data_IF_581906301003
#
_entry.id   IF_581906301003
#
_cell.length_a   1.000
_cell.length_b   1.000
_cell.length_c   1.000
_cell.angle_alpha   90.00
_cell.angle_beta   90.00
_cell.angle_gamma   90.00
#
_symmetry.space_group_name_H-M   'P 1'
#
loop_
_entity.id
_entity.type
_entity.pdbx_description
1 polymer ?
#
# COMPACT_ATOMS: atom_id res chain seq x y z
N UNK A 1 -29.78 11.84 -20.74
CA UNK A 1 -30.17 11.77 -19.08
C UNK A 1 -29.35 11.29 -18.45
N UNK A 2 -27.69 10.37 -18.82
CA UNK A 2 -27.07 10.74 -17.71
C UNK A 2 -25.95 11.30 -17.22
N UNK A 3 -25.52 12.55 -19.01
CA UNK A 3 -24.40 13.68 -18.67
C UNK A 3 -25.19 14.63 -17.32
N UNK A 4 -26.07 15.04 -17.49
CA UNK A 4 -26.65 16.11 -16.61
C UNK A 4 -25.91 16.04 -15.41
N UNK A 5 -27.28 14.44 -15.10
CA UNK A 5 -26.91 13.86 -13.51
C UNK A 5 -25.31 14.08 -12.94
N UNK A 6 -24.24 13.66 -14.12
CA UNK A 6 -23.01 13.53 -13.71
C UNK A 6 -22.58 15.00 -13.67
N UNK A 7 -23.03 15.72 -14.62
CA UNK A 7 -22.35 17.35 -14.22
C UNK A 7 -22.92 17.96 -13.03
N UNK A 8 -23.78 17.28 -12.46
CA UNK A 8 -24.44 18.04 -11.24
C UNK A 8 -23.70 17.27 -9.41
N UNK A 9 -23.00 16.33 -10.29
CA UNK A 9 -22.55 15.49 -9.29
C UNK A 9 -20.84 16.17 -8.82
N UNK A 10 -20.75 16.35 -10.53
CA UNK A 10 -19.24 16.87 -10.54
C UNK A 10 -19.29 18.52 -9.37
N UNK A 11 -20.11 19.25 -10.06
CA UNK A 11 -20.29 20.30 -9.47
C UNK A 11 -20.30 20.75 -7.88
N UNK A 12 -21.10 19.28 -7.39
CA UNK A 12 -21.45 19.63 -5.63
C UNK A 12 -19.53 18.83 -4.82
N UNK A 13 -18.86 18.12 -6.29
CA UNK A 13 -17.73 17.57 -5.42
C UNK A 13 -16.98 19.12 -4.98
N UNK A 14 -16.56 19.97 -6.48
CA UNK A 14 -16.10 20.81 -6.90
C UNK A 14 -16.76 21.89 -5.59
N UNK A 15 -17.36 22.06 -5.08
CA UNK A 15 -18.35 22.91 -4.34
C UNK A 15 -17.48 22.28 -2.69
N UNK A 16 -17.49 20.85 -2.58
CA UNK A 16 -16.94 20.27 -1.43
C UNK A 16 -18.11 19.76 -0.63
N UNK A 17 -19.13 19.58 -1.03
CA UNK A 17 -20.10 19.24 -0.74
C UNK A 17 -20.77 17.73 -1.18
N UNK A 18 -19.23 17.10 -1.63
CA UNK A 18 -19.73 15.53 -1.68
C UNK A 18 -17.96 14.91 -1.77
N UNK A 19 -17.79 13.81 -1.12
CA UNK A 19 -16.31 13.18 -0.55
C UNK A 19 -16.15 12.66 -2.34
N UNK A 20 -14.50 12.19 -2.96
CA UNK A 20 -14.16 11.64 -3.42
C UNK A 20 -14.82 10.14 -3.55
N UNK A 21 -14.82 9.87 -2.84
CA UNK A 21 -15.76 8.25 -2.86
C UNK A 21 -16.75 7.89 -3.65
N UNK A 22 -17.82 9.05 -2.90
CA UNK A 22 -19.19 9.17 -3.41
C UNK A 22 -19.25 9.41 -4.95
N UNK A 23 -18.51 10.34 -5.52
CA UNK A 23 -18.70 10.73 -6.61
C UNK A 23 -17.98 9.73 -7.55
N UNK A 24 -16.86 8.76 -7.44
CA UNK A 24 -16.55 7.54 -8.04
C UNK A 24 -17.64 6.63 -7.72
N UNK A 25 -18.15 6.31 -7.00
CA UNK A 25 -19.32 5.32 -6.79
C UNK A 25 -20.74 5.64 -7.62
N UNK A 26 -20.86 7.15 -7.95
CA UNK A 26 -21.76 7.68 -8.45
C UNK A 26 -21.03 7.54 -10.31
N UNK A 27 -19.83 7.94 -10.27
CA UNK A 27 -19.37 7.53 -11.89
C UNK A 27 -19.59 5.96 -12.09
N UNK A 28 -19.34 5.29 -11.86
CA UNK A 28 -19.72 3.91 -11.70
C UNK A 28 -20.67 3.29 -12.17
N UNK A 29 -21.71 4.19 -11.20
CA UNK A 29 -22.96 3.80 -11.79
C UNK A 29 -23.67 4.13 -13.38
N UNK A 30 -23.18 4.75 -13.11
CA UNK A 30 -23.01 5.46 -14.97
C UNK A 30 -22.11 4.90 -15.69
N UNK A 31 -21.65 3.89 -15.54
CA UNK A 31 -20.65 3.77 -16.53
C UNK A 31 -19.31 4.14 -17.20
N UNK A 32 -18.96 5.41 -16.10
CA UNK A 32 -17.88 6.62 -16.05
C UNK A 32 -16.56 6.11 -16.15
N UNK A 33 -15.58 5.72 -16.37
CA UNK A 33 -14.18 5.26 -15.91
C UNK A 33 -13.82 6.62 -15.45
N UNK A 34 -12.65 6.17 -14.82
CA UNK A 34 -11.75 7.34 -14.18
C UNK A 34 -11.31 8.34 -15.01
N UNK A 35 -10.81 7.74 -15.99
CA UNK A 35 -10.45 8.49 -17.47
C UNK A 35 -11.24 9.77 -18.06
N UNK A 36 -12.34 9.08 -18.06
CA UNK A 36 -13.59 9.85 -18.80
C UNK A 36 -14.30 11.08 -17.79
N UNK A 37 -14.34 10.28 -16.33
CA UNK A 37 -14.84 11.14 -14.78
C UNK A 37 -13.59 12.99 -15.11
N UNK A 38 -12.30 12.76 -15.48
CA UNK A 38 -11.04 13.39 -14.95
C UNK A 38 -11.59 14.48 -16.43
N UNK A 39 -11.71 13.95 -17.56
CA UNK A 39 -11.90 14.79 -18.81
C UNK A 39 -13.51 15.35 -18.85
N UNK A 40 -14.06 15.06 -18.04
CA UNK A 40 -15.59 16.15 -18.15
C UNK A 40 -15.27 16.88 -17.25
N UNK A 41 -14.29 16.68 -15.93
CA UNK A 41 -14.18 17.34 -14.92
C UNK A 41 -13.59 19.11 -15.23
N UNK A 42 -12.81 18.80 -16.97
CA UNK A 42 -11.78 19.68 -17.59
C UNK A 42 -10.56 19.73 -17.15
N UNK A 43 -10.10 18.79 -15.83
CA UNK A 43 -8.92 18.38 -15.55
C UNK A 43 -7.86 17.97 -16.41
N UNK A 44 -6.97 18.28 -16.79
CA UNK A 44 -5.95 18.06 -17.51
C UNK A 44 -5.63 17.31 -16.56
N UNK A 45 -6.04 15.48 -16.42
CA UNK A 45 -4.84 14.87 -15.62
C UNK A 45 -3.79 14.60 -16.02
N UNK A 46 -2.74 15.46 -16.20
CA UNK A 46 -1.50 16.02 -16.05
C UNK A 46 -1.01 15.69 -14.32
N UNK A 47 -0.81 14.82 -14.36
CA UNK A 47 0.16 14.95 -13.00
C UNK A 47 -0.16 14.97 -11.54
N UNK A 48 -1.81 15.45 -11.56
CA UNK A 48 -2.26 16.15 -10.43
C UNK A 48 -2.17 14.51 -9.12
N UNK A 49 -2.35 13.95 -9.84
CA UNK A 49 -2.27 12.29 -9.43
C UNK A 49 -1.42 11.29 -9.52
N UNK A 50 -0.41 12.41 -9.95
CA UNK A 50 0.82 11.39 -10.80
C UNK A 50 1.99 12.28 -9.96
N UNK A 51 1.87 13.02 -8.89
CA UNK A 51 2.86 13.67 -8.88
C UNK A 51 3.21 14.73 -7.41
N UNK A 52 3.24 13.77 -6.41
CA UNK A 52 4.16 13.71 -5.82
C UNK A 52 5.48 13.02 -6.31
N UNK A 53 6.23 13.61 -6.59
CA UNK A 53 7.25 13.07 -7.16
C UNK A 53 8.17 11.95 -6.15
N UNK A 54 7.40 11.08 -5.87
CA UNK A 54 7.83 9.77 -4.90
C UNK A 54 8.86 8.82 -5.98
N UNK A 55 10.04 9.43 -5.63
CA UNK A 55 11.06 8.82 -5.91
C UNK A 55 11.63 7.14 -5.68
N UNK A 56 10.76 6.40 -6.35
CA UNK A 56 10.56 5.12 -6.42
C UNK A 56 11.82 3.90 -6.61
N UNK A 57 12.39 5.02 -7.03
CA UNK A 57 14.47 4.36 -6.70
C UNK A 57 15.58 4.67 -5.70
N UNK A 58 14.74 5.90 -4.96
CA UNK A 58 15.46 6.37 -3.85
C UNK A 58 16.38 5.44 -2.97
N UNK A 59 16.26 4.29 -3.09
CA UNK A 59 16.85 3.11 -2.37
C UNK A 59 17.27 1.83 -3.33
N UNK A 60 17.06 2.61 -4.46
CA UNK A 60 17.87 1.46 -6.06
C UNK A 60 19.26 0.82 -4.98
N UNK A 61 19.14 -0.46 -5.83
CA UNK A 61 20.48 -1.24 -4.93
C UNK A 61 20.68 -1.69 -3.76
N UNK A 62 19.26 -1.71 -2.55
CA UNK A 62 19.44 -1.95 -1.18
C UNK A 62 18.48 -3.12 -1.52
N UNK A 63 19.27 -4.33 -0.64
CA UNK A 63 18.72 -5.42 -0.53
C UNK A 63 17.96 -5.66 0.86
N UNK A 64 16.60 -5.58 0.38
CA UNK A 64 15.69 -5.89 2.02
C UNK A 64 15.49 -7.81 1.87
N UNK A 65 15.20 -7.71 3.62
CA UNK A 65 15.03 -9.26 4.21
C UNK A 65 14.11 -9.25 4.65
N UNK A 66 13.28 -10.48 4.08
CA UNK A 66 11.62 -10.75 4.28
C UNK A 66 11.84 -12.09 5.80
N UNK A 67 10.66 -11.96 6.82
CA UNK A 67 10.60 -13.21 7.09
C UNK A 67 8.91 -13.91 7.03
N UNK A 68 8.97 -14.50 6.33
CA UNK A 68 7.63 -15.17 5.94
C UNK A 68 7.17 -16.16 6.38
N UNK A 69 5.36 -15.92 6.72
CA UNK A 69 4.86 -17.33 6.86
C UNK A 69 4.44 -18.10 5.57
N UNK A 70 4.33 -19.90 5.49
CA UNK A 70 4.25 -20.65 4.48
C UNK A 70 2.00 -20.10 3.99
N UNK A 71 1.89 -19.01 3.66
CA UNK A 71 0.34 -18.78 3.24
C UNK A 71 -0.12 -18.52 1.83
N UNK A 72 -0.93 -18.79 1.42
CA UNK A 72 -1.37 -18.60 0.03
C UNK A 72 -0.83 -17.12 0.35
N UNK A 73 -0.99 -15.37 0.42
CA UNK A 73 -0.98 -14.59 0.45
C UNK A 73 0.48 -14.40 -0.07
N UNK A 74 1.64 -15.40 0.42
CA UNK A 74 2.85 -15.27 0.37
C UNK A 74 3.37 -15.48 -1.17
N UNK A 75 2.80 -16.64 -1.74
CA UNK A 75 2.77 -17.19 -3.12
C UNK A 75 2.17 -15.94 -4.38
N UNK A 76 1.43 -15.10 -3.56
CA UNK A 76 1.22 -13.67 -4.80
C UNK A 76 2.12 -12.88 -4.57
N UNK A 77 2.65 -12.55 -3.21
CA UNK A 77 3.43 -11.87 -2.78
C UNK A 77 5.03 -12.08 -3.65
N UNK A 78 5.33 -13.21 -3.90
CA UNK A 78 6.63 -13.55 -4.76
C UNK A 78 6.28 -13.63 -5.97
N UNK A 79 5.06 -14.01 -6.61
CA UNK A 79 4.88 -13.59 -8.07
C UNK A 79 4.95 -12.15 -8.36
N UNK A 80 4.95 -10.90 -7.77
CA UNK A 80 5.13 -9.73 -7.67
C UNK A 80 6.60 -9.12 -7.67
N UNK A 81 7.38 -9.85 -6.78
CA UNK A 81 9.15 -9.04 -6.52
C UNK A 81 9.46 -8.80 -7.90
N UNK A 82 9.50 -9.29 -8.94
CA UNK A 82 10.22 -8.93 -10.04
C UNK A 82 9.84 -7.63 -10.30
N UNK A 83 8.56 -7.25 -10.53
CA UNK A 83 7.70 -6.47 -10.94
C UNK A 83 8.04 -4.55 -9.56
N UNK A 84 7.70 -5.59 -8.76
CA UNK A 84 8.60 -4.56 -7.22
C UNK A 84 9.95 -3.92 -7.62
N UNK A 85 11.15 -4.77 -8.14
CA UNK A 85 12.26 -4.65 -8.52
C UNK A 85 12.79 -3.93 -9.28
N UNK A 86 11.66 -3.80 -10.57
CA UNK A 86 11.73 -3.47 -12.05
C UNK A 86 11.29 -1.86 -11.51
N UNK A 87 10.37 -1.77 -10.95
CA UNK A 87 9.75 -0.20 -10.42
C UNK A 87 11.05 0.63 -9.36
N UNK A 88 11.33 -0.22 -8.26
CA UNK A 88 12.31 0.68 -7.11
C UNK A 88 13.89 0.55 -7.19
N UNK A 89 14.10 -0.99 -8.07
CA UNK A 89 15.64 -1.01 -7.84
C UNK A 89 16.10 -2.14 -6.67
N UNK A 90 15.00 -2.51 -5.82
CA UNK A 90 15.84 -3.17 -4.66
C UNK A 90 15.62 -4.51 -4.82
N UNK A 91 16.49 -5.44 -4.23
CA UNK A 91 16.06 -6.61 -4.02
C UNK A 91 15.78 -7.17 -3.33
N UNK A 92 14.70 -8.29 -2.99
CA UNK A 92 13.94 -8.98 -2.19
C UNK A 92 14.72 -10.21 -1.76
N UNK A 93 15.56 -10.72 -0.51
CA UNK A 93 15.53 -11.55 0.24
C UNK A 93 14.16 -12.17 0.85
N UNK A 94 14.03 -13.84 1.09
CA UNK A 94 13.08 -13.96 2.25
C UNK A 94 13.67 -15.33 2.49
N UNK A 95 12.95 -15.36 3.75
CA UNK A 95 12.94 -17.11 4.44
C UNK A 95 11.65 -16.89 4.13
N UNK A 96 10.91 -18.58 4.48
CA UNK A 96 9.61 -19.05 4.45
C UNK A 96 10.05 -19.79 5.44
N UNK A 97 8.66 -19.92 6.63
CA UNK A 97 8.58 -21.34 7.44
C UNK A 97 7.01 -21.11 7.48
N UNK A 98 6.96 -22.86 7.79
CA UNK A 98 5.70 -23.46 8.22
C UNK A 98 5.04 -22.75 9.04
N UNK A 99 3.58 -22.35 9.55
CA UNK A 99 2.94 -21.66 10.41
C UNK A 99 3.20 -21.99 11.66
N UNK A 100 3.31 -23.57 12.20
CA UNK A 100 3.61 -24.04 13.89
C UNK A 100 4.73 -23.48 14.14
N UNK A 101 6.07 -23.00 13.16
CA UNK A 101 7.14 -22.81 13.59
C UNK A 101 7.85 -21.20 13.25
N UNK A 102 7.01 -20.99 12.44
CA UNK A 102 6.95 -19.47 12.28
C UNK A 102 6.57 -18.35 13.09
N UNK A 103 5.79 -18.57 13.94
CA UNK A 103 5.71 -17.19 15.23
C UNK A 103 6.71 -17.28 16.20
N UNK A 104 7.41 -18.27 16.68
CA UNK A 104 8.62 -18.58 17.21
C UNK A 104 9.44 -18.12 16.82
N UNK A 105 9.82 -18.56 15.50
CA UNK A 105 11.11 -17.56 14.65
C UNK A 105 11.00 -16.44 15.01
N UNK A 106 9.63 -15.53 14.47
CA UNK A 106 9.38 -13.99 14.76
C UNK A 106 10.16 -13.51 15.91
N UNK A 107 9.11 -14.38 16.92
CA UNK A 107 9.45 -14.10 18.35
C UNK A 107 10.55 -14.09 19.17
N UNK A 108 11.44 -14.88 18.39
CA UNK A 108 13.02 -15.16 18.92
C UNK A 108 13.53 -14.16 18.17
N UNK A 109 13.51 -13.56 16.85
CA UNK A 109 14.14 -12.80 16.41
C UNK A 109 14.04 -11.27 16.76
N UNK A 110 12.90 -11.06 17.26
CA UNK A 110 12.34 -9.43 17.98
C UNK A 110 12.82 -9.24 19.23
N UNK A 111 12.41 -10.64 19.97
CA UNK A 111 12.80 -10.24 21.59
C UNK A 111 14.27 -10.11 21.35
N UNK A 112 15.28 -11.17 20.81
CA UNK A 112 17.17 -10.96 21.01
C UNK A 112 17.41 -9.64 19.90
N UNK A 113 16.34 -8.67 19.70
CA UNK A 113 16.58 -7.60 18.95
C UNK A 113 17.50 -7.91 17.47
N UNK A 114 16.95 -8.73 16.93
CA UNK A 114 18.33 -9.22 15.64
C UNK A 114 18.16 -8.32 14.81
N UNK A 115 18.62 -7.72 14.02
CA UNK A 115 18.41 -7.06 12.52
C UNK A 115 18.33 -8.09 11.45
N UNK A 116 18.44 -9.47 11.37
CA UNK A 116 18.34 -10.46 10.71
C UNK A 116 17.42 -9.93 9.59
N UNK A 117 16.10 -9.38 9.61
CA UNK A 117 15.02 -9.43 9.01
C UNK A 117 14.72 -8.25 9.01
N UNK A 118 13.97 -7.54 8.32
CA UNK A 118 13.89 -5.95 7.55
C UNK A 118 11.55 -5.77 7.85
N UNK A 119 11.72 -7.05 7.73
CA UNK A 119 9.97 -7.07 7.85
C UNK A 119 9.76 -8.43 7.89
N UNK A 120 8.45 -8.11 8.55
CA UNK A 120 7.69 -9.68 8.73
C UNK A 120 5.95 -9.47 8.93
N UNK A 121 5.89 -11.03 8.55
CA UNK A 121 4.19 -11.13 8.66
C UNK A 121 3.75 -10.78 10.29
N UNK A 122 2.86 -10.38 10.71
CA UNK A 122 2.31 -10.16 12.16
C UNK A 122 0.56 -11.20 11.64
N UNK A 123 0.56 -11.90 12.88
CA UNK A 123 -0.85 -12.21 12.83
C UNK A 123 -1.48 -11.13 14.53
N UNK A 124 -3.17 -10.80 14.33
CA UNK A 124 -4.00 -10.06 15.03
C UNK A 124 -3.42 -10.33 16.29
N UNK A 125 -3.21 -11.59 16.76
CA UNK A 125 -2.90 -12.06 18.13
C UNK A 125 -1.29 -11.75 18.85
N UNK A 126 -0.36 -11.42 17.68
CA UNK A 126 0.67 -10.97 17.94
C UNK A 126 1.19 -9.56 18.13
N UNK A 127 0.33 -8.96 17.67
CA UNK A 127 0.12 -7.21 17.61
C UNK A 127 0.22 -7.14 19.34
N UNK A 128 -0.65 -7.21 20.06
CA UNK A 128 -1.07 -7.00 21.22
C UNK A 128 0.39 -7.49 22.09
N UNK A 129 1.16 -8.40 21.49
CA UNK A 129 2.75 -8.77 22.39
C UNK A 129 3.50 -7.99 21.79
N UNK A 130 4.08 -7.89 20.59
CA UNK A 130 5.06 -6.83 19.68
C UNK A 130 4.84 -5.46 19.60
N UNK A 131 3.87 -4.85 19.70
CA UNK A 131 3.84 -3.58 19.85
C UNK A 131 3.77 -3.41 21.42
N UNK A 132 3.25 -3.47 22.61
CA UNK A 132 3.89 -3.10 23.63
C UNK A 132 4.92 -2.99 24.16
N UNK A 133 6.02 -4.45 23.58
CA UNK A 133 7.28 -4.91 23.85
C UNK A 133 8.48 -3.27 23.06
N UNK A 134 7.49 -3.03 22.23
CA UNK A 134 8.32 -1.51 21.05
C UNK A 134 9.71 -2.65 20.22
N UNK A 135 8.79 -3.89 19.50
CA UNK A 135 9.61 -4.53 18.82
C UNK A 135 9.22 -4.19 17.67
N UNK A 136 8.52 -3.41 16.89
CA UNK A 136 7.75 -2.80 15.74
C UNK A 136 7.96 -1.44 15.70
N UNK A 137 8.52 -1.18 14.72
CA UNK A 137 8.39 0.23 14.10
C UNK A 137 7.48 0.85 14.24
N UNK A 138 7.20 2.17 14.67
CA UNK A 138 5.89 3.19 14.59
C UNK A 138 5.68 3.53 13.18
N UNK A 139 5.09 3.23 12.46
CA UNK A 139 4.78 4.07 11.10
C UNK A 139 3.78 5.12 10.95
N UNK A 140 3.44 6.10 12.21
CA UNK A 140 2.11 7.05 12.02
C UNK A 140 3.12 8.01 11.18
N UNK A 141 4.76 8.34 11.21
CA UNK A 141 5.14 9.06 11.11
C UNK A 141 5.44 9.46 9.21
N UNK A 142 5.51 7.86 8.85
CA UNK A 142 5.41 7.65 7.38
C UNK A 142 3.72 7.78 6.46
N UNK A 143 2.68 7.64 7.46
CA UNK A 143 1.38 7.57 7.51
C UNK A 143 0.92 8.95 7.34
N UNK A 144 1.73 9.65 7.92
CA UNK A 144 1.26 11.24 7.82
C UNK A 144 2.11 11.56 6.97
N UNK A 145 3.12 11.55 6.42
CA UNK A 145 3.47 12.43 5.23
C UNK A 145 3.24 12.26 4.07
N UNK A 146 3.26 13.43 3.82
CA UNK A 146 2.12 13.95 2.52
C UNK A 146 2.63 14.08 1.45
N UNK A 147 4.18 13.52 1.24
CA UNK A 147 4.70 13.37 0.01
C UNK A 147 4.62 12.04 -1.03
#
# INVERSE_FOLDING_TARGET
MSHSKMKSAIDSFLKGQMSRRDLLIKAGRYGIGFAALTKLMGMQVTSALAAQDFDWKKHSGTTIKLLMNKHPYMDSMIAELDNFKALTGMNVEYDIFAEDVYFDKVTAALSSGSSEYDAFMTGAYMTWTYGPAGWCADLNEFIQDSN
#
